data_IF_377591656465
#
_entry.id   IF_377591656465
#
_cell.length_a   1.000
_cell.length_b   1.000
_cell.length_c   1.000
_cell.angle_alpha   90.00
_cell.angle_beta   90.00
_cell.angle_gamma   90.00
#
_symmetry.space_group_name_H-M   'P 1'
#
loop_
_entity.id
_entity.type
_entity.pdbx_description
1 polymer ?
#
# COMPACT_ATOMS: atom_id res chain seq x y z
N UNK A 1 -18.32 19.21 1.30
CA UNK A 1 -18.16 17.73 1.76
C UNK A 1 -17.93 17.34 3.19
N UNK A 2 -17.85 16.40 3.80
CA UNK A 2 -17.22 16.09 4.95
C UNK A 2 -17.13 14.79 5.16
N UNK A 3 -16.11 14.05 5.35
CA UNK A 3 -15.54 12.75 5.13
C UNK A 3 -14.76 12.46 6.00
N UNK A 4 -15.19 11.27 7.17
CA UNK A 4 -14.81 11.16 7.85
C UNK A 4 -14.47 9.27 7.74
N UNK A 5 -12.75 9.60 7.61
CA UNK A 5 -12.25 7.97 7.33
C UNK A 5 -11.81 7.45 8.55
N UNK A 6 -12.11 6.39 8.71
CA UNK A 6 -12.20 5.21 9.69
C UNK A 6 -10.61 3.74 9.59
N UNK A 7 -9.75 4.23 10.36
CA UNK A 7 -9.04 2.95 10.18
C UNK A 7 -7.80 3.26 11.63
N UNK A 8 -7.52 1.48 11.81
CA UNK A 8 -6.70 1.95 12.91
C UNK A 8 -5.90 2.47 13.06
N UNK A 9 -4.88 2.47 12.12
CA UNK A 9 -3.66 3.17 12.35
C UNK A 9 -3.55 4.23 10.99
N UNK A 10 -2.73 5.28 11.54
CA UNK A 10 -2.41 6.28 10.16
C UNK A 10 -0.99 7.06 10.92
N UNK A 11 -1.19 8.18 10.28
CA UNK A 11 0.26 8.81 10.47
C UNK A 11 -0.19 10.14 11.24
N UNK A 12 1.11 10.35 12.59
CA UNK A 12 2.30 10.34 12.16
C UNK A 12 2.64 9.07 12.98
N UNK A 13 1.73 8.33 13.43
CA UNK A 13 1.87 7.29 14.69
C UNK A 13 2.57 6.03 13.90
N UNK A 14 1.87 5.93 12.61
CA UNK A 14 2.37 4.32 11.39
C UNK A 14 2.51 4.84 10.58
N UNK A 15 3.59 4.41 9.89
CA UNK A 15 3.65 4.44 8.24
C UNK A 15 3.68 3.17 7.78
N UNK A 16 2.85 3.10 6.17
CA UNK A 16 2.73 2.01 5.80
C UNK A 16 1.97 2.01 4.99
N UNK A 17 1.76 1.06 3.49
CA UNK A 17 1.09 0.73 2.50
C UNK A 17 -0.53 1.70 2.60
N UNK A 18 -1.24 0.98 3.45
CA UNK A 18 -2.42 0.94 3.50
C UNK A 18 -2.48 3.19 4.13
N UNK A 19 -1.61 3.10 4.94
CA UNK A 19 -1.98 4.30 5.80
C UNK A 19 -1.58 5.89 4.24
N UNK A 20 -0.50 4.89 3.27
CA UNK A 20 -0.05 5.88 2.47
C UNK A 20 -1.55 6.21 1.43
N UNK A 21 -2.62 4.98 0.98
CA UNK A 21 -3.87 5.13 0.54
C UNK A 21 -4.80 6.01 1.02
N UNK A 22 -4.95 5.97 2.27
CA UNK A 22 -5.69 6.68 3.14
C UNK A 22 -5.10 8.55 2.86
N UNK A 23 -4.37 8.54 2.80
CA UNK A 23 -3.28 9.85 2.97
C UNK A 23 -4.15 10.36 0.82
N UNK A 24 -3.17 9.60 0.10
CA UNK A 24 -3.35 9.80 -1.29
C UNK A 24 -5.08 9.91 -1.58
N UNK A 25 -5.81 8.90 -1.19
CA UNK A 25 -7.46 9.49 -1.15
C UNK A 25 -8.13 10.95 -0.77
N UNK A 26 -7.48 10.93 0.65
CA UNK A 26 -7.59 12.24 0.65
C UNK A 26 -7.22 13.95 0.04
N UNK A 27 -5.90 13.48 -0.35
CA UNK A 27 -5.13 14.55 -1.00
C UNK A 27 -5.78 14.59 -2.20
N UNK A 28 -6.46 13.75 -3.12
CA UNK A 28 -7.37 13.55 -4.02
C UNK A 28 -8.35 14.19 -4.45
N UNK A 29 -9.25 13.65 -3.18
CA UNK A 29 -10.58 14.41 -3.09
C UNK A 29 -10.58 15.71 -2.23
N UNK A 30 -9.20 16.46 -1.63
CA UNK A 30 -9.49 17.75 -1.01
C UNK A 30 -9.12 18.58 -2.51
N UNK A 31 -8.73 17.89 -3.74
CA UNK A 31 -8.66 18.86 -4.19
C UNK A 31 -9.97 18.94 -5.16
N UNK A 32 -10.88 17.96 -4.87
CA UNK A 32 -12.25 18.12 -5.38
C UNK A 32 -13.18 18.58 -4.50
N UNK A 33 -12.85 19.58 -3.47
CA UNK A 33 -13.56 20.34 -2.16
C UNK A 33 -14.27 19.23 -1.10
N UNK A 34 -13.76 18.73 -0.93
CA UNK A 34 -13.83 17.35 0.40
C UNK A 34 -12.83 17.78 1.02
N UNK A 35 -13.43 18.13 2.65
CA UNK A 35 -12.87 18.10 3.69
C UNK A 35 -12.94 16.57 4.35
N UNK A 36 -11.64 16.37 4.29
CA UNK A 36 -11.57 15.01 5.15
C UNK A 36 -10.86 14.98 6.52
N UNK A 37 -11.50 13.91 7.58
CA UNK A 37 -11.35 13.62 8.84
C UNK A 37 -10.61 12.63 8.84
N UNK A 38 -9.34 11.84 9.36
CA UNK A 38 -9.07 10.38 9.91
C UNK A 38 -9.25 10.09 11.42
N UNK A 39 -10.04 8.89 11.93
CA UNK A 39 -10.35 8.81 13.20
C UNK A 39 -8.93 7.22 13.03
N UNK A 40 -8.58 7.75 13.74
CA UNK A 40 -7.66 6.07 14.06
C UNK A 40 -6.79 5.98 15.57
N UNK A 41 -6.48 4.89 15.83
CA UNK A 41 -5.95 4.68 17.36
C UNK A 41 -4.20 5.00 17.28
N UNK A 42 -3.72 5.21 18.83
CA UNK A 42 -2.70 5.60 18.84
C UNK A 42 -2.34 4.98 20.16
N UNK A 43 -1.79 4.38 20.23
CA UNK A 43 -0.53 4.06 21.96
C UNK A 43 -0.54 5.82 22.78
N UNK A 44 0.14 6.41 22.01
CA UNK A 44 -0.07 7.87 22.54
C UNK A 44 -0.80 8.99 22.01
N UNK A 45 -1.81 8.94 22.35
CA UNK A 45 -2.63 10.10 21.85
C UNK A 45 -2.90 11.80 21.73
N UNK A 46 -1.49 12.10 22.12
CA UNK A 46 -1.24 13.40 22.25
C UNK A 46 -0.51 14.24 21.37
N UNK A 47 -0.99 15.30 20.59
CA UNK A 47 -2.01 15.92 21.28
C UNK A 47 -3.59 14.83 20.15
N UNK A 48 -4.01 14.82 21.17
CA UNK A 48 -5.59 14.04 20.37
C UNK A 48 -6.48 14.43 18.86
N UNK A 49 -5.94 16.03 18.40
CA UNK A 49 -6.30 16.44 17.42
C UNK A 49 -5.06 17.28 16.74
N UNK A 50 -4.82 16.41 15.48
CA UNK A 50 -3.88 16.70 14.90
C UNK A 50 -3.94 17.18 13.40
N UNK A 51 -3.94 18.54 12.80
CA UNK A 51 -3.86 19.10 11.33
C UNK A 51 -3.31 18.46 10.45
N UNK A 52 -3.03 18.25 9.33
CA UNK A 52 -2.50 17.70 8.49
C UNK A 52 -2.60 18.55 7.24
N UNK A 53 -2.15 18.56 6.36
CA UNK A 53 -2.27 19.14 4.62
C UNK A 53 -3.65 17.95 4.36
N UNK A 54 -3.41 17.07 4.20
CA UNK A 54 -4.34 16.07 3.51
C UNK A 54 -5.67 15.66 4.23
N UNK A 55 -5.98 16.19 5.98
CA UNK A 55 -6.64 15.77 6.59
C UNK A 55 -6.63 15.57 8.07
N UNK A 56 -7.75 16.16 9.08
CA UNK A 56 -7.59 16.30 10.34
C UNK A 56 -7.19 15.38 10.55
N UNK A 57 -6.65 14.76 11.90
CA UNK A 57 -6.47 13.44 12.29
C UNK A 57 -6.92 13.38 13.40
N UNK A 58 -7.75 12.60 14.50
CA UNK A 58 -8.36 12.31 15.35
C UNK A 58 -7.74 11.44 16.16
N UNK A 59 -7.07 11.52 17.15
CA UNK A 59 -6.48 10.02 17.84
C UNK A 59 -7.04 10.12 19.13
N UNK A 60 -7.38 7.66 19.01
CA UNK A 60 -7.93 7.93 20.10
C UNK A 60 -6.97 6.90 21.06
N UNK A 61 -7.15 6.10 22.39
CA UNK A 61 -5.88 5.89 22.96
C UNK A 61 -6.73 4.49 22.93
N UNK A 62 -5.74 3.44 22.03
CA UNK A 62 -5.70 2.11 21.91
C UNK A 62 -6.04 1.38 23.30
N UNK A 63 -6.96 0.86 23.59
CA UNK A 63 -6.79 0.14 25.35
C UNK A 63 -6.22 -0.88 24.99
N UNK A 64 -6.10 -2.03 24.13
CA UNK A 64 -5.73 -3.40 23.98
C UNK A 64 -5.48 -3.61 22.45
N UNK A 65 -4.83 -4.71 22.52
CA UNK A 65 -4.56 -5.57 20.67
C UNK A 65 -5.00 -6.66 20.96
N UNK A 66 -5.66 -7.48 19.96
CA UNK A 66 -5.73 -8.88 19.90
C UNK A 66 -5.52 -9.31 18.09
N UNK A 67 -4.34 -10.27 18.01
CA UNK A 67 -4.44 -10.30 16.74
C UNK A 67 -4.12 -9.42 15.41
N UNK A 68 -3.26 -8.85 15.94
CA UNK A 68 -3.22 -7.22 15.60
C UNK A 68 -4.31 -6.62 14.91
N UNK A 69 -5.51 -6.64 15.61
CA UNK A 69 -6.26 -5.88 15.54
C UNK A 69 -6.51 -5.03 16.93
N UNK A 70 -6.68 -3.27 17.05
CA UNK A 70 -6.25 -2.73 17.82
C UNK A 70 -8.06 -2.35 18.48
N UNK A 71 -8.11 -2.01 19.83
CA UNK A 71 -9.41 -1.83 20.33
C UNK A 71 -9.55 -0.44 21.05
N UNK A 72 -10.39 0.56 21.24
CA UNK A 72 -10.15 2.01 21.63
C UNK A 72 -11.81 2.07 22.40
N UNK A 73 -12.09 1.30 23.43
CA UNK A 73 -13.43 1.36 24.43
C UNK A 73 -14.11 2.78 24.68
N UNK A 74 -12.50 3.60 25.25
CA UNK A 74 -12.70 5.09 25.59
C UNK A 74 -13.16 5.81 23.86
N UNK A 75 -12.78 5.23 22.94
CA UNK A 75 -12.70 6.26 21.89
C UNK A 75 -14.34 5.98 21.38
N UNK A 76 -15.57 5.22 21.82
CA UNK A 76 -16.37 5.17 20.84
C UNK A 76 -17.54 6.29 20.96
N UNK A 77 -17.14 6.88 22.04
CA UNK A 77 -18.01 8.43 22.54
C UNK A 77 -17.65 9.91 21.20
N UNK A 78 -16.19 9.39 21.51
CA UNK A 78 -15.70 10.64 20.58
C UNK A 78 -15.56 9.57 18.93
N UNK A 79 -15.82 8.91 18.54
CA UNK A 79 -16.22 8.73 17.25
C UNK A 79 -17.50 8.60 16.83
N UNK A 80 -18.71 8.43 17.79
CA UNK A 80 -19.95 8.84 17.63
C UNK A 80 -19.86 10.35 17.54
N UNK A 81 -19.51 11.34 17.66
CA UNK A 81 -19.51 12.64 17.95
C UNK A 81 -18.87 12.45 16.41
N UNK A 82 -17.31 12.38 15.70
CA UNK A 82 -17.32 12.49 14.63
C UNK A 82 -17.89 12.34 13.49
N UNK A 83 -18.97 11.16 13.60
CA UNK A 83 -19.63 10.55 12.63
C UNK A 83 -20.94 11.45 12.37
N UNK A 84 -21.54 12.57 13.88
CA UNK A 84 -22.31 13.43 13.45
C UNK A 84 -21.97 14.37 13.03
N UNK A 85 -20.25 15.19 12.85
CA UNK A 85 -20.03 15.56 12.16
C UNK A 85 -19.77 15.76 10.31
N UNK A 86 -19.84 14.30 10.22
CA UNK A 86 -19.71 13.85 8.65
C UNK A 86 -20.88 14.18 8.04
N UNK A 87 -20.70 14.34 7.11
CA UNK A 87 -21.61 14.05 5.54
C UNK A 87 -21.58 12.41 5.31
N UNK A 88 -20.40 11.69 5.18
CA UNK A 88 -20.55 10.33 4.88
C UNK A 88 -19.38 9.77 5.78
N UNK A 89 -19.33 8.58 5.95
CA UNK A 89 -18.29 7.68 6.82
C UNK A 89 -18.21 6.80 5.60
N UNK A 90 -16.09 6.91 5.47
CA UNK A 90 -15.88 5.63 4.73
C UNK A 90 -15.07 5.09 5.66
N UNK A 91 -15.08 3.65 5.55
CA UNK A 91 -14.36 2.33 6.26
C UNK A 91 -13.34 1.96 5.34
N UNK A 92 -12.32 1.65 6.39
CA UNK A 92 -11.28 0.93 5.79
C UNK A 92 -10.98 -0.53 6.11
N UNK A 93 -11.01 -1.33 5.33
CA UNK A 93 -11.35 -2.84 5.75
C UNK A 93 -10.17 -3.32 5.34
N UNK A 94 -9.45 -4.46 6.10
CA UNK A 94 -10.32 -5.12 7.04
C UNK A 94 -9.96 -4.63 8.81
N UNK A 95 -10.43 -4.19 9.28
CA UNK A 95 -10.33 -3.80 11.08
C UNK A 95 -11.81 -3.97 11.41
N UNK A 96 -11.97 -5.30 12.20
CA UNK A 96 -12.61 -5.52 12.90
C UNK A 96 -13.77 -4.61 13.81
N UNK A 97 -13.05 -4.20 14.59
CA UNK A 97 -13.49 -3.32 15.50
C UNK A 97 -14.13 -1.98 15.00
N UNK A 98 -13.81 -1.84 13.70
CA UNK A 98 -14.69 -0.86 12.86
C UNK A 98 -16.18 -0.89 12.59
N UNK A 99 -16.39 -2.66 12.45
CA UNK A 99 -17.79 -2.87 11.95
C UNK A 99 -18.06 -2.96 13.11
N UNK A 100 -17.79 -2.99 14.97
CA UNK A 100 -18.43 -2.81 15.64
C UNK A 100 -18.44 -1.57 16.20
N UNK A 101 -17.55 -1.05 15.88
CA UNK A 101 -17.99 0.71 15.80
C UNK A 101 -19.12 1.36 14.59
N UNK A 102 -19.06 0.94 13.66
CA UNK A 102 -20.47 0.86 12.86
C UNK A 102 -22.28 0.64 13.53
N UNK A 103 -21.51 -0.34 14.19
CA UNK A 103 -23.02 -0.90 14.64
C UNK A 103 -23.98 -0.05 15.69
N UNK A 104 -22.61 0.12 16.76
CA UNK A 104 -22.72 1.07 17.76
C UNK A 104 -23.28 2.27 17.26
N UNK A 105 -22.60 2.84 15.76
CA UNK A 105 -23.04 4.22 15.92
C UNK A 105 -24.59 4.10 15.30
N UNK A 106 -25.25 3.20 14.93
CA UNK A 106 -26.19 3.04 14.04
C UNK A 106 -26.28 3.52 12.92
N UNK A 107 -26.71 3.14 11.82
CA UNK A 107 -26.59 3.99 10.22
C UNK A 107 -27.27 5.41 10.25
N UNK A 108 -26.59 6.16 10.69
CA UNK A 108 -26.52 7.69 11.12
C UNK A 108 -26.39 8.46 10.05
N UNK A 109 -25.17 8.05 9.33
CA UNK A 109 -24.73 8.64 7.79
C UNK A 109 -24.64 7.46 6.89
N UNK A 110 -24.36 7.91 5.59
CA UNK A 110 -24.38 7.25 4.53
C UNK A 110 -22.94 6.44 4.41
N UNK A 111 -22.68 5.49 4.21
CA UNK A 111 -21.11 4.56 4.82
C UNK A 111 -20.76 3.98 3.41
N UNK A 112 -19.40 3.86 2.98
CA UNK A 112 -18.63 3.56 1.96
C UNK A 112 -17.74 2.55 2.75
N UNK A 113 -16.86 1.70 1.90
CA UNK A 113 -15.66 0.86 2.31
C UNK A 113 -14.77 0.70 1.43
N UNK A 114 -13.77 1.28 1.22
CA UNK A 114 -12.34 0.50 0.78
C UNK A 114 -11.90 -0.91 1.28
N UNK A 115 -12.31 -2.08 0.20
CA UNK A 115 -11.57 -2.99 0.27
C UNK A 115 -9.99 -3.44 0.31
N UNK A 116 -9.29 -3.14 1.37
CA UNK A 116 -8.21 -3.36 0.81
C UNK A 116 -7.48 -4.89 0.92
N UNK A 117 -7.65 -5.67 1.79
CA UNK A 117 -7.34 -7.32 1.50
C UNK A 117 -8.66 -7.97 2.36
N UNK A 118 -8.65 -9.07 1.76
CA UNK A 118 -9.12 -10.72 2.48
C UNK A 118 -7.72 -11.03 4.14
N UNK A 119 -8.68 -11.33 4.64
CA UNK A 119 -8.04 -11.52 5.86
C UNK A 119 -7.70 -13.31 5.63
N UNK A 120 -6.36 -13.40 5.35
CA UNK A 120 -6.19 -14.71 4.74
C UNK A 120 -5.16 -15.77 6.38
N UNK A 121 -4.74 -15.22 7.22
CA UNK A 121 -4.53 -16.14 8.13
C UNK A 121 -4.77 -16.87 9.44
N UNK A 122 -6.03 -16.18 9.58
CA UNK A 122 -6.93 -16.28 10.86
C UNK A 122 -8.36 -17.23 10.59
N UNK A 123 -8.03 -18.35 9.99
CA UNK A 123 -9.08 -19.01 9.28
C UNK A 123 -10.45 -19.38 10.61
N UNK A 124 -9.84 -20.00 11.69
CA UNK A 124 -11.12 -20.02 12.96
C UNK A 124 -11.52 -18.52 12.73
N UNK A 125 -10.59 -17.64 13.43
CA UNK A 125 -11.20 -16.52 14.08
C UNK A 125 -12.29 -16.09 12.93
N UNK A 126 -11.53 -15.66 11.63
CA UNK A 126 -12.79 -15.42 10.52
C UNK A 126 -14.03 -16.18 10.03
N UNK A 127 -14.18 -17.28 10.60
CA UNK A 127 -15.44 -18.09 10.41
C UNK A 127 -16.44 -17.87 11.73
N UNK A 128 -15.58 -17.51 12.96
CA UNK A 128 -16.50 -16.73 13.55
C UNK A 128 -17.00 -15.19 13.15
N UNK A 129 -16.18 -14.79 13.11
CA UNK A 129 -16.18 -13.05 12.54
C UNK A 129 -17.13 -12.82 11.21
N UNK A 130 -17.21 -14.04 10.59
CA UNK A 130 -18.05 -13.44 9.21
C UNK A 130 -19.53 -13.28 8.85
N UNK A 131 -20.44 -13.95 10.40
CA UNK A 131 -21.53 -13.09 10.14
C UNK A 131 -21.74 -11.36 10.72
N UNK A 132 -21.11 -11.29 11.22
CA UNK A 132 -20.86 -9.92 11.59
C UNK A 132 -19.97 -8.79 10.22
N UNK A 133 -19.22 -9.62 9.81
CA UNK A 133 -18.65 -8.96 8.59
C UNK A 133 -19.47 -8.53 7.63
N UNK A 134 -20.35 -9.92 7.39
CA UNK A 134 -21.28 -10.00 6.10
C UNK A 134 -22.10 -9.27 6.68
N UNK A 135 -22.63 -9.13 7.41
CA UNK A 135 -23.86 -7.97 7.40
C UNK A 135 -23.05 -6.37 7.35
N UNK A 136 -22.13 -6.53 8.38
CA UNK A 136 -21.27 -4.88 7.64
C UNK A 136 -21.60 -4.46 6.40
N UNK A 137 -21.01 -5.29 5.49
CA UNK A 137 -20.59 -4.88 4.36
C UNK A 137 -21.87 -5.41 3.71
N UNK A 138 -22.90 -5.81 4.13
CA UNK A 138 -24.29 -5.69 4.02
C UNK A 138 -25.12 -4.39 3.47
N UNK A 139 -24.10 -3.83 4.60
CA UNK A 139 -25.03 -1.94 5.08
C UNK A 139 -24.64 -1.52 4.28
N UNK A 140 -23.64 -1.62 3.61
CA UNK A 140 -22.32 -0.31 2.68
C UNK A 140 -23.15 0.22 1.79
N UNK A 141 -23.56 1.29 1.51
CA UNK A 141 -23.69 2.14 0.62
C UNK A 141 -22.89 1.59 -0.68
N UNK A 142 -21.68 1.40 -0.92
CA UNK A 142 -20.63 0.55 -1.85
C UNK A 142 -19.74 0.05 -1.44
N UNK A 143 -18.82 -0.59 -1.95
CA UNK A 143 -17.87 -1.46 -1.60
C UNK A 143 -16.79 -1.27 -2.02
N UNK A 144 -15.94 -0.29 -2.27
CA UNK A 144 -14.73 0.00 -3.23
C UNK A 144 -13.47 -1.44 -3.54
N UNK A 145 -13.36 -2.13 -4.28
CA UNK A 145 -12.45 -2.49 -4.90
C UNK A 145 -10.97 -2.07 -5.39
N UNK A 146 -9.94 -2.43 -5.06
CA UNK A 146 -8.95 -1.29 -5.38
C UNK A 146 -8.10 -2.13 -7.08
N UNK A 147 -8.66 -3.09 -7.45
CA UNK A 147 -8.61 -3.47 -9.03
C UNK A 147 -9.58 -4.67 -9.42
N UNK A 148 -9.21 -4.06 -10.31
CA UNK A 148 -10.15 -5.45 -11.36
C UNK A 148 -10.19 -7.06 -10.46
N UNK A 149 -8.63 -7.43 -10.63
CA UNK A 149 -8.00 -8.74 -10.84
C UNK A 149 -8.30 -8.81 -8.91
N UNK A 150 -8.37 -8.04 -8.43
CA UNK A 150 -8.74 -8.50 -6.76
C UNK A 150 -10.14 -8.75 -6.93
N UNK A 151 -11.19 -7.88 -7.46
CA UNK A 151 -12.27 -8.43 -7.34
C UNK A 151 -12.89 -9.42 -8.05
N UNK A 152 -12.24 -9.62 -8.70
CA UNK A 152 -12.56 -11.16 -9.53
C UNK A 152 -11.91 -12.24 -9.01
N UNK A 153 -11.24 -12.19 -8.31
CA UNK A 153 -10.47 -13.23 -7.08
C UNK A 153 -11.19 -13.21 -6.18
N UNK A 154 -11.76 -12.51 -5.38
CA UNK A 154 -12.33 -12.37 -4.22
C UNK A 154 -13.80 -12.94 -4.30
N UNK A 155 -13.99 -13.88 -3.24
CA UNK A 155 -15.03 -14.77 -2.86
C UNK A 155 -15.87 -13.77 -2.41
N UNK A 156 -15.66 -12.81 -1.25
CA UNK A 156 -16.37 -11.91 -0.19
C UNK A 156 -16.78 -10.71 -0.90
N UNK A 157 -15.57 -10.03 -2.07
CA UNK A 157 -16.36 -9.05 -3.05
C UNK A 157 -17.40 -9.98 -3.99
N UNK A 158 -17.39 -10.97 -4.41
CA UNK A 158 -18.44 -11.33 -5.40
C UNK A 158 -19.63 -11.73 -4.69
N UNK A 159 -19.47 -12.35 -3.26
CA UNK A 159 -20.52 -12.32 -2.62
C UNK A 159 -21.48 -11.06 -2.29
N UNK A 160 -21.06 -9.59 -2.96
CA UNK A 160 -21.45 -8.04 -2.69
C UNK A 160 -21.73 -7.50 -4.28
N UNK A 161 -21.47 -8.15 -5.37
CA UNK A 161 -20.84 -7.51 -6.54
C UNK A 161 -21.85 -6.43 -7.32
N UNK A 162 -23.41 -6.69 -6.84
CA UNK A 162 -23.92 -5.48 -7.05
C UNK A 162 -23.73 -3.88 -6.56
N UNK A 163 -23.30 -3.81 -5.40
CA UNK A 163 -22.37 -3.02 -4.28
C UNK A 163 -20.60 -2.87 -4.46
N UNK A 164 -20.02 -3.49 -5.52
CA UNK A 164 -18.63 -3.43 -5.78
C UNK A 164 -18.53 -2.05 -6.75
N UNK A 165 -17.74 -1.42 -6.72
CA UNK A 165 -17.17 -0.54 -7.71
C UNK A 165 -15.79 -0.74 -7.59
N UNK A 166 -14.73 -0.23 -9.10
CA UNK A 166 -13.54 -0.89 -8.59
C UNK A 166 -13.33 0.55 -9.12
N UNK A 167 -12.31 0.88 -8.20
CA UNK A 167 -11.32 2.25 -7.72
C UNK A 167 -9.45 2.06 -7.18
N UNK A 168 -9.16 2.21 -8.59
CA UNK A 168 -7.49 1.67 -8.38
C UNK A 168 -6.65 2.68 -7.75
N UNK A 169 -6.13 2.80 -6.53
CA UNK A 169 -5.02 3.40 -6.30
C UNK A 169 -4.43 4.06 -7.34
N UNK A 170 -4.12 5.60 -6.63
CA UNK A 170 -3.80 7.06 -7.72
C UNK A 170 -2.61 7.14 -6.51
N UNK A 171 -1.66 7.87 -6.73
CA UNK A 171 -0.58 8.59 -6.09
C UNK A 171 -0.44 9.96 -6.50
N UNK A 172 -0.83 11.17 -5.79
CA UNK A 172 -0.67 12.60 -6.01
C UNK A 172 1.40 12.38 -6.18
N UNK A 173 1.45 12.71 -7.62
CA UNK A 173 2.85 12.66 -7.60
C UNK A 173 3.40 14.36 -7.02
N UNK A 174 2.64 15.49 -6.90
CA UNK A 174 3.04 16.61 -6.42
C UNK A 174 3.32 16.17 -4.89
N UNK A 175 2.77 15.56 -4.37
CA UNK A 175 2.83 15.36 -2.66
C UNK A 175 4.14 14.49 -2.68
N UNK A 176 5.02 14.19 -3.33
CA UNK A 176 6.28 13.82 -3.33
C UNK A 176 7.02 14.98 -3.74
N UNK A 177 8.48 14.58 -2.75
CA UNK A 177 9.59 15.45 -3.25
C UNK A 177 9.73 15.65 -4.45
N UNK A 178 10.11 17.01 -5.00
CA UNK A 178 10.53 18.30 -5.90
C UNK A 178 11.18 17.25 -6.44
N UNK A 179 12.00 17.34 -7.72
CA UNK A 179 12.83 17.31 -8.57
C UNK A 179 14.24 17.71 -8.14
N UNK A 180 14.17 19.00 -7.42
CA UNK A 180 15.02 19.62 -6.93
C UNK A 180 15.92 19.13 -5.94
N UNK A 181 14.69 18.85 -4.62
CA UNK A 181 15.10 17.90 -3.56
C UNK A 181 15.52 16.45 -3.66
N UNK A 182 15.30 15.83 -4.90
CA UNK A 182 15.62 14.37 -5.34
C UNK A 182 17.09 15.16 -5.32
N UNK A 183 17.10 15.59 -6.13
CA UNK A 183 18.56 15.73 -7.13
C UNK A 183 19.81 16.24 -5.78
N UNK A 184 19.38 16.44 -4.69
CA UNK A 184 19.75 16.87 -3.23
C UNK A 184 20.40 15.55 -3.12
N UNK A 185 19.65 14.59 -2.96
CA UNK A 185 19.95 13.22 -2.44
C UNK A 185 20.57 12.28 -3.58
N UNK A 186 20.39 12.24 -4.81
CA UNK A 186 21.24 11.80 -5.78
C UNK A 186 22.61 11.39 -5.66
N UNK A 187 23.52 12.22 -5.18
CA UNK A 187 25.00 12.30 -4.90
C UNK A 187 25.23 10.83 -3.82
N UNK A 188 24.50 11.35 -3.12
CA UNK A 188 24.45 10.02 -1.80
C UNK A 188 24.22 9.18 -2.00
N UNK A 189 22.79 8.71 -2.64
CA UNK A 189 22.83 7.03 -2.91
C UNK A 189 23.61 6.68 -3.74
N UNK A 190 23.97 7.95 -5.01
CA UNK A 190 24.71 7.42 -5.95
C UNK A 190 26.15 6.82 -5.26
N UNK A 191 26.67 7.53 -3.94
CA UNK A 191 28.14 7.41 -3.26
C UNK A 191 27.75 5.71 -2.84
N UNK A 192 26.72 5.51 -2.10
CA UNK A 192 26.37 4.79 -0.92
C UNK A 192 25.93 3.33 -1.69
N UNK A 193 25.28 3.24 -2.75
CA UNK A 193 25.02 1.81 -3.23
C UNK A 193 24.88 1.86 -4.87
N UNK A 194 25.97 3.22 -5.50
CA UNK A 194 25.75 3.20 -6.83
C UNK A 194 24.58 3.60 -8.06
N UNK A 195 24.81 2.88 -8.74
CA UNK A 195 23.57 3.01 -9.57
C UNK A 195 22.74 1.88 -10.16
N UNK A 196 21.83 1.85 -11.24
CA UNK A 196 21.55 0.21 -11.75
C UNK A 196 21.34 -0.75 -11.09
N UNK A 197 21.08 -0.48 -9.79
CA UNK A 197 20.65 -1.97 -8.60
C UNK A 197 19.16 -2.08 -9.02
N UNK A 198 18.82 -3.37 -8.60
CA UNK A 198 17.36 -3.46 -8.43
C UNK A 198 16.99 -2.87 -6.95
N UNK A 199 15.64 -2.13 -6.63
CA UNK A 199 15.08 -1.99 -5.75
C UNK A 199 13.89 -2.72 -4.93
N UNK A 200 14.09 -3.40 -3.99
CA UNK A 200 12.99 -2.85 -3.21
C UNK A 200 12.34 -2.13 -1.87
N UNK A 201 11.36 -1.85 -2.09
CA UNK A 201 11.13 -0.62 -1.06
C UNK A 201 9.89 -1.24 -0.06
N UNK A 202 9.73 -1.33 1.22
CA UNK A 202 8.53 -1.31 1.80
C UNK A 202 8.25 -2.40 3.10
N UNK A 203 7.89 -2.65 4.17
CA UNK A 203 7.78 -3.09 4.96
C UNK A 203 7.97 -4.20 4.82
N UNK A 204 9.36 -5.00 6.02
CA UNK A 204 10.10 -6.39 5.67
C UNK A 204 9.30 -6.94 6.16
N UNK A 205 7.60 -7.49 5.71
CA UNK A 205 7.30 -8.98 6.31
C UNK A 205 7.13 -10.06 5.42
N UNK A 206 6.63 -11.45 6.39
CA UNK A 206 7.10 -12.55 5.62
C UNK A 206 6.59 -12.81 4.00
N UNK A 207 5.42 -11.97 4.05
CA UNK A 207 4.94 -12.23 2.58
C UNK A 207 5.44 -11.31 1.43
N UNK A 208 6.36 -10.46 1.80
CA UNK A 208 6.72 -9.88 0.62
C UNK A 208 7.94 -10.42 0.26
N UNK A 209 8.09 -11.45 0.31
CA UNK A 209 9.36 -12.80 -0.46
C UNK A 209 10.44 -12.33 -0.29
N UNK A 210 11.41 -11.37 0.79
CA UNK A 210 12.88 -11.35 0.69
C UNK A 210 13.27 -12.28 0.52
N UNK A 211 13.31 -13.10 1.17
CA UNK A 211 13.92 -14.25 1.38
C UNK A 211 13.96 -14.90 -0.09
N UNK A 212 12.98 -15.17 -1.02
CA UNK A 212 13.01 -15.33 -2.92
C UNK A 212 14.06 -14.59 -3.41
N UNK A 213 13.93 -13.54 -3.03
CA UNK A 213 14.79 -12.13 -3.39
C UNK A 213 16.16 -12.54 -3.18
N UNK A 214 16.94 -12.86 -1.89
CA UNK A 214 18.15 -13.17 -1.46
C UNK A 214 18.26 -14.53 -2.05
N UNK A 215 17.56 -15.17 -2.46
CA UNK A 215 17.77 -16.35 -3.20
C UNK A 215 17.94 -16.09 -4.49
N UNK A 216 17.02 -15.13 -5.07
CA UNK A 216 17.60 -15.01 -6.40
C UNK A 216 18.65 -13.87 -6.77
N UNK A 217 19.27 -13.35 -5.59
CA UNK A 217 20.56 -12.15 -5.70
C UNK A 217 21.55 -13.18 -5.67
N UNK A 218 21.65 -14.34 -5.17
CA UNK A 218 22.73 -15.39 -5.31
C UNK A 218 23.97 -15.00 -6.14
N UNK A 219 24.76 -14.95 -6.26
CA UNK A 219 25.86 -14.99 -7.45
C UNK A 219 25.65 -13.85 -8.39
N UNK A 220 24.63 -13.20 -8.01
CA UNK A 220 24.07 -12.17 -9.22
C UNK A 220 25.35 -10.82 -9.69
N UNK A 221 25.34 -10.66 -10.73
CA UNK A 221 26.67 -9.83 -10.87
C UNK A 221 25.97 -8.26 -10.63
N UNK A 222 25.13 -8.17 -10.07
CA UNK A 222 24.46 -6.71 -9.88
C UNK A 222 23.96 -6.58 -8.16
N UNK A 223 23.53 -5.47 -7.88
CA UNK A 223 23.60 -5.19 -6.53
C UNK A 223 21.84 -5.20 -6.14
N UNK A 224 21.54 -5.45 -5.42
CA UNK A 224 19.81 -5.23 -4.63
C UNK A 224 20.01 -4.32 -3.61
N UNK A 225 19.18 -3.64 -3.47
CA UNK A 225 18.87 -2.10 -2.50
C UNK A 225 17.19 -2.37 -1.92
N UNK A 226 17.62 -3.42 -0.03
CA UNK A 226 16.41 -3.62 0.44
C UNK A 226 16.25 -2.04 1.46
N UNK A 227 14.76 -1.75 1.25
CA UNK A 227 14.53 -0.05 1.82
C UNK A 227 13.28 -0.57 2.68
N UNK A 228 13.76 -0.36 3.89
CA UNK A 228 12.37 -0.26 5.18
C UNK A 228 12.68 -1.26 6.36
N UNK A 229 11.91 -1.44 6.96
CA UNK A 229 12.27 -2.24 8.09
C UNK A 229 11.37 -3.15 8.76
N UNK A 230 11.38 -4.22 9.08
CA UNK A 230 10.07 -4.57 9.64
C UNK A 230 10.59 -6.19 10.20
N UNK A 231 9.21 -7.15 10.93
CA UNK A 231 9.70 -8.39 11.89
C UNK A 231 10.60 -9.50 11.73
N UNK A 232 10.60 -9.12 10.14
CA UNK A 232 11.71 -10.27 9.42
C UNK A 232 13.04 -9.60 9.12
N UNK A 233 13.79 -8.71 9.26
CA UNK A 233 14.30 -7.96 8.76
C UNK A 233 15.61 -8.78 9.59
N UNK A 234 16.16 -8.97 10.95
CA UNK A 234 16.75 -9.49 11.60
C UNK A 234 17.40 -11.22 11.12
N UNK A 235 16.11 -12.07 10.85
CA UNK A 235 16.16 -13.47 9.96
C UNK A 235 17.09 -13.08 8.44
N UNK A 236 16.46 -11.93 7.67
CA UNK A 236 16.51 -11.67 6.13
C UNK A 236 18.69 -11.05 6.14
N UNK A 237 18.64 -10.11 7.38
CA UNK A 237 20.39 -10.25 7.53
C UNK A 237 21.35 -11.27 8.09
N UNK A 238 20.24 -12.29 8.30
CA UNK A 238 21.30 -13.40 8.86
C UNK A 238 21.54 -14.47 7.87
N UNK A 239 20.25 -14.68 7.01
CA UNK A 239 20.38 -15.36 5.74
C UNK A 239 21.71 -14.73 4.95
N UNK A 240 21.43 -13.14 4.31
CA UNK A 240 22.52 -12.54 3.60
C UNK A 240 23.83 -13.01 4.29
N UNK A 241 23.91 -12.74 5.00
CA UNK A 241 25.27 -12.94 5.87
C UNK A 241 26.16 -14.59 5.58
N UNK A 242 24.76 -15.86 6.02
CA UNK A 242 25.35 -17.18 6.23
C UNK A 242 25.76 -17.41 4.57
N UNK A 243 24.61 -16.92 3.55
CA UNK A 243 25.03 -16.77 2.37
C UNK A 243 25.98 -16.15 1.73
N UNK A 244 26.46 -15.26 2.36
CA UNK A 244 27.63 -14.45 1.80
C UNK A 244 27.39 -13.66 0.59
N UNK A 245 26.17 -12.73 0.63
CA UNK A 245 25.27 -11.77 -0.33
C UNK A 245 25.82 -10.16 0.20
N UNK A 246 27.62 -10.12 -0.69
CA UNK A 246 27.93 -8.65 -0.67
C UNK A 246 27.47 -7.90 -1.57
N UNK A 247 26.34 -8.21 -2.44
CA UNK A 247 25.78 -7.82 -3.58
C UNK A 247 24.57 -6.88 -3.36
N UNK A 248 24.01 -7.46 -1.87
CA UNK A 248 22.57 -7.02 -1.17
C UNK A 248 23.28 -5.82 0.22
N UNK A 249 22.62 -5.11 -0.54
CA UNK A 249 22.50 -3.59 1.01
C UNK A 249 20.69 -3.64 1.55
N UNK A 250 20.85 -3.45 2.95
CA UNK A 250 19.95 -3.00 3.39
C UNK A 250 20.15 -1.45 3.86
N UNK A 251 19.26 -0.71 3.35
CA UNK A 251 19.59 0.62 3.42
C UNK A 251 18.30 0.95 4.99
N UNK A 252 17.80 0.13 5.80
CA UNK A 252 16.75 0.55 6.50
C UNK A 252 15.66 1.33 6.54
N UNK A 253 15.66 2.38 7.38
CA UNK A 253 14.18 3.14 6.89
C UNK A 253 15.00 4.20 6.16
N UNK A 254 14.18 5.09 5.18
CA UNK A 254 14.87 6.35 4.41
C UNK A 254 13.69 7.17 4.12
N UNK A 255 13.95 8.53 4.23
CA UNK A 255 12.94 9.55 4.32
C UNK A 255 12.55 9.13 2.45
N UNK A 256 11.16 9.71 2.07
CA UNK A 256 10.67 9.83 1.35
C UNK A 256 11.57 10.29 0.21
N UNK A 257 12.42 11.90 -0.08
CA UNK A 257 13.79 12.19 -0.55
C UNK A 257 14.35 11.50 -0.66
N UNK A 258 15.19 10.43 -0.18
CA UNK A 258 15.61 9.68 -0.32
C UNK A 258 15.39 8.70 -1.09
N UNK A 259 13.93 7.96 -0.58
CA UNK A 259 13.71 7.30 -1.66
C UNK A 259 13.66 7.26 -3.07
N UNK A 260 12.76 8.79 -3.62
CA UNK A 260 12.54 8.43 -4.57
C UNK A 260 13.89 9.12 -5.35
N UNK A 261 15.00 9.56 -4.59
CA UNK A 261 16.45 9.26 -5.42
C UNK A 261 16.73 7.61 -5.68
N UNK A 262 16.47 6.91 -4.46
CA UNK A 262 17.06 5.48 -4.71
C UNK A 262 15.84 5.12 -6.31
N UNK A 263 14.75 5.35 -6.32
CA UNK A 263 13.92 5.13 -7.55
C UNK A 263 14.64 5.50 -8.60
N UNK A 264 15.44 6.43 -9.14
CA UNK A 264 16.13 7.38 -9.80
C UNK A 264 17.24 7.21 -10.09
N UNK A 265 18.18 6.30 -9.51
CA UNK A 265 18.57 5.32 -10.04
C UNK A 265 18.67 3.95 -10.08
N UNK A 266 17.67 3.03 -9.68
CA UNK A 266 17.92 1.75 -9.94
C UNK A 266 17.50 1.25 -11.44
N UNK A 267 17.26 0.40 -11.69
CA UNK A 267 17.68 -0.37 -12.72
C UNK A 267 15.99 -0.75 -12.88
N UNK A 268 15.30 -1.20 -11.85
CA UNK A 268 14.08 -1.78 -12.13
C UNK A 268 13.38 -2.01 -10.58
N UNK A 269 12.45 -2.14 -9.92
CA UNK A 269 11.89 -1.76 -8.94
C UNK A 269 11.20 -3.89 -8.86
N UNK A 270 11.46 -4.33 -8.11
CA UNK A 270 11.29 -5.73 -7.99
C UNK A 270 10.58 -5.92 -6.59
N UNK A 271 9.46 -6.43 -6.75
CA UNK A 271 8.15 -6.85 -5.81
C UNK A 271 7.87 -8.49 -5.67
N UNK A 272 8.45 -9.05 -4.65
CA UNK A 272 8.71 -10.64 -4.90
C UNK A 272 7.63 -10.93 -3.88
N UNK A 273 6.42 -10.20 -3.69
CA UNK A 273 5.66 -10.82 -2.94
C UNK A 273 4.63 -11.94 -3.42
N UNK A 274 4.44 -12.99 -2.38
CA UNK A 274 4.29 -13.79 -2.66
C UNK A 274 3.01 -14.84 -1.78
N UNK A 275 2.33 -13.94 -1.34
CA UNK A 275 1.17 -14.16 -0.93
C UNK A 275 0.30 -13.52 -1.31
N UNK A 276 -1.62 -13.41 -1.18
CA UNK A 276 -2.49 -13.01 -1.16
C UNK A 276 -2.60 -11.65 -0.52
N UNK A 277 -1.77 -11.55 0.67
CA UNK A 277 -2.09 -10.47 1.79
C UNK A 277 -1.38 -8.93 0.84
N UNK A 278 -0.41 -9.10 -0.27
CA UNK A 278 -0.36 -8.18 -1.26
C UNK A 278 -1.84 -8.26 -1.89
N UNK A 279 -2.27 -7.22 -1.33
CA UNK A 279 -3.44 -6.74 -2.23
C UNK A 279 -3.10 -5.98 -3.73
N UNK A 280 -1.88 -4.74 -3.68
CA UNK A 280 -2.19 -4.11 -4.97
C UNK A 280 -0.47 -3.62 -4.99
N UNK A 281 0.53 -2.94 -4.09
CA UNK A 281 1.41 -2.92 -4.02
C UNK A 281 1.92 -1.01 -4.54
N UNK A 282 1.25 -0.50 -3.51
CA UNK A 282 1.85 0.84 -3.48
C UNK A 282 3.61 1.60 -4.42
N UNK A 283 4.46 0.14 -3.84
CA UNK A 283 5.41 0.79 -4.28
C UNK A 283 5.57 0.22 -5.22
N UNK A 284 4.78 -0.43 -6.18
CA UNK A 284 5.15 -0.85 -7.69
C UNK A 284 4.20 0.77 -8.44
N UNK A 285 3.69 1.42 -7.49
CA UNK A 285 3.12 2.35 -8.31
C UNK A 285 3.99 3.62 -8.40
N UNK A 286 4.93 3.87 -7.04
CA UNK A 286 5.99 4.64 -7.02
C UNK A 286 7.21 4.02 -8.35
N UNK A 287 7.32 3.08 -8.53
CA UNK A 287 8.45 2.76 -9.22
C UNK A 287 8.05 3.08 -11.07
N UNK A 288 6.63 2.72 -10.91
CA UNK A 288 5.63 3.57 -12.18
C UNK A 288 5.75 4.74 -12.40
N UNK A 289 5.51 5.68 -11.54
CA UNK A 289 5.56 6.97 -11.25
C UNK A 289 6.83 7.35 -11.48
N UNK A 290 7.62 6.37 -11.08
CA UNK A 290 9.63 7.02 -11.63
C UNK A 290 9.94 6.46 -12.73
N UNK A 291 9.02 6.05 -14.02
CA UNK A 291 9.69 5.25 -15.19
C UNK A 291 10.80 4.24 -15.02
N UNK A 292 10.48 3.62 -13.93
CA UNK A 292 11.26 2.05 -13.60
C UNK A 292 10.62 1.08 -14.20
N UNK A 293 10.97 0.22 -14.68
CA UNK A 293 10.68 -1.32 -15.20
C UNK A 293 9.83 -1.95 -13.38
N UNK A 294 9.11 -2.83 -14.01
CA UNK A 294 8.61 -3.37 -12.47
C UNK A 294 8.91 -4.96 -12.82
N UNK A 295 8.93 -5.80 -11.59
CA UNK A 295 9.48 -7.09 -11.52
C UNK A 295 8.45 -7.36 -10.39
N UNK A 296 7.21 -7.99 -10.65
CA UNK A 296 6.11 -8.87 -9.45
C UNK A 296 6.01 -10.01 -9.95
N UNK A 297 5.61 -10.87 -8.49
CA UNK A 297 4.76 -12.35 -8.47
C UNK A 297 3.40 -11.99 -8.97
N UNK A 298 3.12 -13.00 -9.42
CA UNK A 298 1.35 -12.87 -9.83
C UNK A 298 0.86 -13.85 -8.44
N UNK A 299 -0.17 -12.79 -8.29
CA UNK A 299 -0.58 -13.76 -6.61
C UNK A 299 -2.37 -13.54 -6.98
N UNK A 300 -2.53 -12.97 -7.94
CA UNK A 300 -3.99 -13.06 -8.29
C UNK A 300 -4.65 -11.55 -7.79
N UNK A 301 -3.90 -10.63 -7.41
CA UNK A 301 -4.01 -9.36 -6.50
C UNK A 301 -3.86 -8.17 -7.63
N UNK A 302 -3.94 -7.33 -7.43
CA UNK A 302 -3.85 -5.31 -7.56
C UNK A 302 -2.24 -5.38 -8.66
N UNK A 303 -1.04 -6.54 -8.19
CA UNK A 303 0.16 -6.24 -8.50
C UNK A 303 0.02 -6.62 -10.17
N UNK A 304 -1.16 -7.71 -10.71
CA UNK A 304 -0.46 -7.61 -12.28
C UNK A 304 -1.66 -6.38 -12.71
N UNK A 305 -2.28 -5.95 -12.16
CA UNK A 305 -3.03 -4.90 -12.53
C UNK A 305 -2.53 -3.54 -12.74
N UNK A 306 -1.17 -3.29 -12.25
CA UNK A 306 0.21 -2.14 -12.11
C UNK A 306 0.87 -2.80 -13.19
N UNK A 307 1.39 -4.00 -12.78
CA UNK A 307 2.57 -4.73 -13.67
C UNK A 307 1.99 -5.33 -14.77
N UNK A 308 2.49 -5.51 -16.41
CA UNK A 308 1.75 -5.69 -17.12
C UNK A 308 2.89 -6.92 -17.88
N UNK A 309 2.78 -7.80 -17.80
CA UNK A 309 3.86 -8.85 -18.08
C UNK A 309 4.50 -8.68 -19.49
N UNK A 310 5.35 -8.19 -19.62
CA UNK A 310 6.05 -7.47 -21.26
C UNK A 310 5.87 -6.37 -21.64
N UNK A 311 5.14 -5.54 -21.36
CA UNK A 311 4.70 -4.21 -21.39
C UNK A 311 5.39 -3.14 -20.26
N UNK A 312 5.03 -3.27 -19.19
CA UNK A 312 5.76 -2.06 -18.38
C UNK A 312 6.00 -2.88 -17.54
N UNK A 313 6.95 -4.07 -17.33
CA UNK A 313 7.88 -5.05 -16.60
C UNK A 313 7.71 -6.52 -16.74
N UNK A 314 8.03 -7.06 -15.58
CA UNK A 314 7.89 -9.00 -15.90
C UNK A 314 6.92 -9.05 -14.86
N UNK A 315 6.21 -10.28 -15.19
CA UNK A 315 5.40 -10.55 -13.69
C UNK A 315 5.98 -12.62 -14.13
N UNK A 316 6.25 -13.20 -12.48
CA UNK A 316 7.28 -14.09 -12.78
C UNK A 316 6.24 -14.90 -11.40
N UNK A 317 6.33 -16.42 -11.51
CA UNK A 317 5.72 -17.45 -11.05
C UNK A 317 5.82 -16.82 -9.24
N UNK A 318 4.94 -16.75 -8.63
CA UNK A 318 5.18 -16.19 -6.93
C UNK A 318 5.80 -17.90 -6.20
N UNK A 319 6.96 -17.09 -5.51
CA UNK A 319 7.45 -17.85 -4.77
C UNK A 319 8.80 -18.43 -5.84
N UNK A 320 8.96 -18.34 -6.64
CA UNK A 320 10.17 -18.83 -8.11
C UNK A 320 11.27 -17.87 -7.72
N UNK A 321 12.21 -18.48 -6.66
CA UNK A 321 13.48 -17.30 -6.93
C UNK A 321 14.05 -17.40 -8.22
N UNK A 322 14.16 -18.71 -8.93
CA UNK A 322 15.32 -18.70 -10.39
C UNK A 322 14.29 -18.25 -11.32
N UNK A 323 12.42 -18.22 -11.56
CA UNK A 323 12.43 -16.97 -12.38
C UNK A 323 12.09 -15.41 -12.14
N UNK A 324 11.89 -15.48 -10.86
CA UNK A 324 12.80 -14.07 -10.39
C UNK A 324 14.12 -13.52 -10.92
N UNK A 325 15.20 -14.55 -10.43
CA UNK A 325 16.41 -14.27 -11.36
C UNK A 325 16.70 -13.90 -12.63
N UNK A 326 15.80 -15.03 -13.49
CA UNK A 326 15.39 -14.97 -14.63
C UNK A 326 15.38 -13.16 -14.83
N UNK A 327 14.27 -13.06 -14.18
CA UNK A 327 13.63 -11.26 -15.25
C UNK A 327 14.49 -10.37 -14.34
N UNK A 328 15.40 -10.72 -13.47
CA UNK A 328 16.44 -9.42 -12.99
C UNK A 328 17.50 -9.75 -14.27
N UNK A 329 17.84 -11.19 -14.98
CA UNK A 329 18.90 -10.92 -15.23
C UNK A 329 18.46 -10.00 -16.85
N UNK A 330 17.64 -10.35 -17.47
CA UNK A 330 16.84 -9.88 -18.58
C UNK A 330 16.85 -8.20 -18.43
N UNK A 331 16.37 -7.61 -17.54
CA UNK A 331 16.35 -6.19 -17.40
C UNK A 331 18.05 -5.67 -17.23
N UNK A 332 18.38 -6.57 -16.41
CA UNK A 332 20.11 -5.98 -16.46
C UNK A 332 20.76 -5.89 -17.58
N UNK A 333 20.53 -7.06 -18.78
CA UNK A 333 21.68 -7.43 -19.80
C UNK A 333 20.97 -6.41 -21.08
N UNK A 334 19.78 -6.60 -20.59
CA UNK A 334 18.84 -5.54 -22.14
C UNK A 334 18.84 -3.50 -21.16
N UNK A 335 18.99 -3.16 -21.41
CA UNK A 335 18.87 -1.56 -20.88
C UNK A 335 18.14 -0.76 -21.69
N UNK A 336 17.97 -1.26 -23.03
CA UNK A 336 16.58 -0.97 -24.01
C UNK A 336 15.73 -1.03 -23.57
N UNK A 337 15.27 -2.58 -23.60
CA UNK A 337 14.34 -3.40 -22.95
C UNK A 337 13.85 -2.42 -21.52
N UNK A 338 14.62 -2.28 -20.76
CA UNK A 338 14.33 -1.81 -19.65
C UNK A 338 13.56 -0.39 -19.43
N UNK A 339 14.14 0.09 -20.23
CA UNK A 339 13.69 1.80 -20.40
C UNK A 339 12.13 2.12 -21.24
N UNK A 340 12.55 1.55 -22.19
CA UNK A 340 11.00 0.64 -22.74
C UNK A 340 9.89 0.72 -21.94
N UNK A 341 10.23 -0.70 -20.93
CA UNK A 341 9.33 -1.20 -20.37
C UNK A 341 8.88 0.18 -19.02
N UNK A 342 10.24 0.83 -18.32
CA UNK A 342 9.77 2.03 -17.32
C UNK A 342 9.01 3.09 -17.98
N UNK A 343 9.04 3.10 -19.26
CA UNK A 343 8.27 4.76 -19.75
C UNK A 343 6.63 4.32 -20.02
N UNK A 344 6.69 2.61 -20.14
CA UNK A 344 5.10 1.87 -20.45
C UNK A 344 4.52 2.18 -18.91
N UNK A 345 5.01 1.74 -18.17
CA UNK A 345 4.90 1.67 -16.81
C UNK A 345 4.47 3.54 -16.54
N UNK A 346 5.38 4.56 -16.83
CA UNK A 346 5.24 5.98 -16.26
C UNK A 346 3.43 6.43 -16.88
N UNK A 347 3.57 5.59 -18.19
CA UNK A 347 2.26 5.76 -19.59
C UNK A 347 1.32 5.46 -18.32
N UNK A 348 1.24 4.20 -18.14
CA UNK A 348 0.69 3.24 -17.61
C UNK A 348 -0.14 4.17 -16.13
N UNK A 349 0.91 4.52 -15.26
CA UNK A 349 0.73 5.41 -13.86
C UNK A 349 -0.46 6.69 -14.32
N UNK A 350 -0.06 7.28 -15.22
CA UNK A 350 -1.06 9.01 -15.91
C UNK A 350 -2.36 8.61 -16.49
N UNK A 351 -2.32 7.19 -16.82
CA UNK A 351 -3.66 7.03 -17.33
C UNK A 351 -4.59 6.54 -16.48
N UNK A 352 -3.75 5.24 -15.49
CA UNK A 352 -4.88 4.82 -14.40
C UNK A 352 -4.85 5.26 -13.04
N UNK A 353 -3.28 5.59 -12.87
CA UNK A 353 -2.90 5.48 -11.29
C UNK A 353 -2.60 6.95 -10.72
N UNK A 354 -3.05 8.15 -11.38
CA UNK A 354 -2.90 9.10 -10.89
C UNK A 354 -3.75 9.79 -9.64
N UNK A 355 -3.37 10.57 -8.73
CA UNK A 355 -3.82 10.85 -7.25
C UNK A 355 -5.28 11.55 -7.90
N UNK A 356 -5.34 12.55 -8.83
CA UNK A 356 -6.35 13.51 -9.54
C UNK A 356 -7.43 12.69 -10.06
N UNK A 357 -7.58 11.13 -10.48
CA UNK A 357 -7.96 10.16 -11.58
C UNK A 357 -8.77 9.76 -10.60
N UNK A 358 -8.27 9.04 -9.26
CA UNK A 358 -8.65 8.56 -8.12
C UNK A 358 -9.33 9.22 -7.17
N UNK A 359 -9.18 10.83 -7.00
CA UNK A 359 -9.96 11.60 -6.25
C UNK A 359 -11.29 11.92 -7.26
N UNK A 360 -11.17 12.28 -8.09
CA UNK A 360 -12.43 12.30 -8.89
C UNK A 360 -13.42 11.70 -8.74
N UNK A 361 -12.87 9.79 -9.11
CA UNK A 361 -13.67 9.04 -8.39
C UNK A 361 -14.61 8.49 -7.41
N UNK A 362 -13.68 8.82 -6.44
CA UNK A 362 -14.12 8.79 -4.78
C UNK A 362 -15.04 9.92 -4.57
N UNK A 363 -14.91 11.40 -5.21
CA UNK A 363 -15.67 12.83 -4.97
C UNK A 363 -17.39 12.30 -5.86
N UNK A 364 -17.27 11.46 -6.93
CA UNK A 364 -18.36 10.95 -7.70
C UNK A 364 -19.34 10.04 -6.90
N UNK A 365 -18.26 9.00 -5.72
CA UNK A 365 -18.37 7.58 -5.15
C UNK A 365 -19.27 8.51 -3.40
N UNK A 366 -18.81 10.01 -3.17
CA UNK A 366 -19.68 10.23 -2.05
C UNK A 366 -20.60 11.36 -2.11
N UNK A 367 -20.71 11.80 -3.51
CA UNK A 367 -22.08 12.44 -4.22
C UNK A 367 -23.30 11.61 -4.21
#
# INVERSE_FOLDING_TARGET
MKVLHVYRTYFPDTQGGLEEVIRQICLGTRKQGVSSRVFTLSDEPFPAFLPRVEADVVRVRKTFEVASCGFALTGIRRFIKEVERADIVHYHYPWPFSDLLYLIAGQRKPAVLTYHSDIVRQKFLLAMYRPMMERYLGHMRRIIATSPNYFATSEILNGFAEKVDVIPIGLDEPSYPTTDERNRDLARVRETYGENYFLFVGVLRYYKGLHILLDAAKGAPYRVVIVGAGPVEAELRKQARIEGLDNVSFAGFVSDREKMALFGLCRAVVFPSYLRSEAFGVTLLEGAMSAKPLISAEVGSGTSHVNIHGDTGLVVEAGNHLALRDAMDVLHQDQGLADRMGQNARHRYEQLFTGKLMGERYKALYT
#
